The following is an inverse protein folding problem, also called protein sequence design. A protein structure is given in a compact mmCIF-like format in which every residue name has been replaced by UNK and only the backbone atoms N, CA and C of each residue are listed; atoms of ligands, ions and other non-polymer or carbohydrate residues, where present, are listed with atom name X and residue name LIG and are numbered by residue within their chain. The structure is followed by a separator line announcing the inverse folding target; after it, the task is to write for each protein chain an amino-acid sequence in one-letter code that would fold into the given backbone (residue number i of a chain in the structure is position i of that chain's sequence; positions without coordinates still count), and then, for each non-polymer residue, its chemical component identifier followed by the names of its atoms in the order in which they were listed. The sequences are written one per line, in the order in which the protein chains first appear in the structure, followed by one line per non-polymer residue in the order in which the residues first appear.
data_IF_235490729267
#
_entry.id   IF_235490729267
#
_cell.length_a   1.000
_cell.length_b   1.000
_cell.length_c   1.000
_cell.angle_alpha   90.00
_cell.angle_beta   90.00
_cell.angle_gamma   90.00
#
_symmetry.space_group_name_H-M   'P 1'
#
loop_
_entity.id
_entity.type
_entity.pdbx_description
1 polymer ?
#
# COMPACT_ATOMS: atom_id res chain seq x y z
N UNK A 1 15.75 -54.53 -92.44
CA UNK A 1 15.57 -53.35 -91.54
C UNK A 1 14.47 -53.52 -90.59
N UNK A 2 15.42 -54.02 -89.50
CA UNK A 2 15.75 -53.79 -88.06
C UNK A 2 14.58 -54.14 -87.19
N UNK A 3 14.37 -55.22 -87.06
CA UNK A 3 15.34 -55.75 -85.40
C UNK A 3 14.58 -55.01 -83.78
N UNK A 4 14.37 -54.93 -82.89
CA UNK A 4 14.14 -56.60 -82.57
C UNK A 4 12.99 -56.42 -80.70
N UNK A 5 12.27 -57.25 -80.33
CA UNK A 5 12.34 -57.84 -79.28
C UNK A 5 12.33 -57.16 -78.04
N UNK A 6 11.53 -57.42 -76.88
CA UNK A 6 11.70 -57.26 -75.76
C UNK A 6 12.95 -58.06 -75.18
N UNK A 7 13.48 -57.58 -74.18
CA UNK A 7 13.32 -57.81 -72.62
C UNK A 7 14.64 -57.12 -71.87
N UNK A 8 13.63 -56.62 -70.64
CA UNK A 8 14.18 -56.85 -69.15
C UNK A 8 15.76 -56.02 -68.66
N UNK A 9 15.17 -55.37 -67.70
CA UNK A 9 14.96 -55.01 -66.08
C UNK A 9 17.03 -54.80 -65.81
N UNK A 10 16.72 -53.55 -65.36
CA UNK A 10 17.93 -53.28 -64.25
C UNK A 10 16.83 -51.98 -63.00
N UNK A 11 16.74 -52.23 -61.79
CA UNK A 11 15.56 -52.48 -60.66
C UNK A 11 15.32 -51.32 -60.00
N UNK A 12 13.90 -51.92 -59.51
CA UNK A 12 13.19 -51.10 -58.11
C UNK A 12 14.68 -50.68 -57.05
N UNK A 13 14.42 -49.12 -56.91
CA UNK A 13 15.11 -48.90 -55.67
C UNK A 13 15.53 -47.40 -55.96
N UNK A 14 15.43 -46.48 -55.24
CA UNK A 14 16.22 -44.85 -55.70
C UNK A 14 15.08 -44.18 -56.51
N UNK A 15 14.08 -43.70 -56.59
CA UNK A 15 14.16 -42.76 -55.24
C UNK A 15 12.82 -42.57 -54.27
N UNK A 16 12.57 -43.71 -53.36
CA UNK A 16 11.81 -44.03 -52.43
C UNK A 16 12.62 -43.08 -51.04
N UNK A 17 12.22 -42.04 -51.20
CA UNK A 17 12.78 -40.56 -50.15
C UNK A 17 12.23 -39.39 -50.13
N UNK A 18 11.09 -39.00 -49.04
CA UNK A 18 10.70 -37.95 -49.27
C UNK A 18 11.50 -36.42 -49.61
N UNK A 19 12.39 -36.75 -50.08
CA UNK A 19 13.29 -35.44 -50.34
C UNK A 19 13.89 -34.71 -52.11
N UNK A 20 12.66 -34.99 -53.02
CA UNK A 20 12.52 -34.43 -54.27
C UNK A 20 11.95 -32.91 -54.11
N UNK A 21 12.33 -32.12 -53.78
CA UNK A 21 11.90 -30.51 -53.28
C UNK A 21 12.97 -29.97 -54.30
N UNK A 22 13.15 -30.37 -55.20
CA UNK A 22 13.96 -29.51 -55.69
C UNK A 22 13.62 -28.46 -57.30
N UNK A 23 13.24 -27.26 -56.41
CA UNK A 23 12.41 -26.17 -57.10
C UNK A 23 13.33 -25.69 -57.78
N UNK A 24 12.96 -25.28 -59.10
CA UNK A 24 13.81 -24.65 -59.99
C UNK A 24 13.52 -23.42 -59.89
N UNK A 25 14.45 -22.40 -59.08
CA UNK A 25 14.59 -21.28 -59.28
C UNK A 25 15.07 -20.45 -60.12
N UNK A 26 14.30 -19.74 -61.16
CA UNK A 26 14.50 -18.84 -62.52
C UNK A 26 13.29 -17.66 -62.77
N UNK A 27 12.50 -17.72 -62.44
CA UNK A 27 11.34 -17.08 -62.35
C UNK A 27 10.10 -16.70 -61.80
N UNK A 28 10.47 -17.23 -60.42
CA UNK A 28 9.38 -16.88 -59.54
C UNK A 28 9.85 -15.98 -58.97
N UNK A 29 9.07 -14.68 -58.46
CA UNK A 29 8.53 -13.19 -58.00
C UNK A 29 8.35 -13.58 -56.16
N UNK A 30 8.26 -15.22 -56.17
CA UNK A 30 7.73 -15.13 -54.59
C UNK A 30 8.08 -16.57 -54.23
N UNK A 31 8.61 -16.78 -53.49
CA UNK A 31 9.15 -17.89 -52.27
C UNK A 31 8.22 -18.55 -51.12
N UNK A 32 6.91 -18.74 -51.50
CA UNK A 32 6.29 -18.63 -50.02
C UNK A 32 7.03 -20.31 -49.74
N UNK A 33 7.45 -20.50 -48.33
CA UNK A 33 7.17 -21.21 -47.46
C UNK A 33 6.40 -21.58 -46.69
N UNK A 34 5.05 -22.29 -47.17
CA UNK A 34 4.38 -22.52 -46.08
C UNK A 34 4.34 -24.28 -45.28
N UNK A 35 5.01 -23.98 -43.95
CA UNK A 35 4.83 -25.13 -43.27
C UNK A 35 3.37 -25.34 -42.44
N UNK A 36 2.89 -26.34 -43.36
CA UNK A 36 1.62 -26.66 -42.67
C UNK A 36 1.88 -28.27 -42.54
N UNK A 37 0.87 -28.03 -41.49
CA UNK A 37 0.51 -29.72 -40.85
C UNK A 37 -0.48 -29.54 -40.35
N UNK A 38 -2.01 -29.73 -41.28
CA UNK A 38 -3.00 -29.69 -41.06
C UNK A 38 -3.47 -28.11 -41.29
N UNK A 39 -4.77 -27.52 -40.89
CA UNK A 39 -5.34 -26.64 -41.68
C UNK A 39 -5.08 -25.01 -40.96
N UNK A 40 -3.97 -25.26 -39.93
CA UNK A 40 -3.75 -23.97 -39.37
C UNK A 40 -2.40 -23.40 -39.98
N UNK A 41 -2.15 -22.58 -40.23
CA UNK A 41 -0.91 -21.31 -40.86
C UNK A 41 -0.62 -21.04 -39.52
N UNK A 42 0.89 -21.62 -38.67
CA UNK A 42 1.58 -21.39 -37.52
C UNK A 42 2.79 -19.77 -38.02
N UNK A 43 2.56 -19.39 -39.29
CA UNK A 43 3.80 -18.48 -39.19
C UNK A 43 3.90 -18.44 -40.88
N UNK A 44 4.35 -17.06 -41.57
CA UNK A 44 4.90 -16.98 -42.82
C UNK A 44 6.39 -16.42 -42.82
N UNK A 45 7.36 -16.67 -43.34
CA UNK A 45 8.52 -15.62 -43.63
C UNK A 45 8.08 -14.98 -44.29
N UNK A 46 8.29 -13.72 -44.78
CA UNK A 46 8.55 -12.71 -46.04
C UNK A 46 9.45 -11.61 -45.90
N UNK A 47 9.90 -11.79 -47.56
CA UNK A 47 11.21 -10.83 -47.40
C UNK A 47 10.34 -9.76 -48.30
N UNK A 48 10.56 -8.42 -47.53
CA UNK A 48 10.37 -7.76 -48.68
C UNK A 48 11.26 -7.54 -50.00
N UNK A 49 10.24 -7.39 -51.13
CA UNK A 49 11.52 -7.02 -52.12
C UNK A 49 12.11 -5.69 -52.22
N UNK A 50 11.37 -4.39 -51.77
CA UNK A 50 12.13 -3.15 -51.89
C UNK A 50 13.28 -2.92 -50.99
N UNK A 51 14.00 -3.32 -49.69
CA UNK A 51 14.35 -3.10 -48.72
C UNK A 51 15.29 -4.56 -48.50
N UNK A 52 14.88 -5.85 -48.89
CA UNK A 52 15.48 -6.98 -48.07
C UNK A 52 15.43 -7.72 -46.90
N UNK A 53 14.64 -6.83 -45.97
CA UNK A 53 14.12 -7.23 -44.75
C UNK A 53 13.51 -8.80 -44.86
N UNK A 54 13.83 -9.18 -43.71
CA UNK A 54 13.07 -10.59 -43.74
C UNK A 54 12.16 -10.75 -42.88
N UNK A 55 10.89 -10.24 -42.46
CA UNK A 55 9.78 -10.54 -41.46
C UNK A 55 9.38 -11.83 -41.25
N UNK A 56 9.08 -12.42 -39.99
CA UNK A 56 8.12 -13.49 -39.52
C UNK A 56 7.08 -12.82 -39.13
N UNK A 57 6.29 -13.05 -39.93
CA UNK A 57 4.65 -12.81 -39.69
C UNK A 57 3.63 -14.19 -39.17
N UNK A 58 3.81 -14.10 -37.31
CA UNK A 58 3.21 -14.94 -36.73
C UNK A 58 1.79 -14.84 -36.50
N UNK A 59 0.95 -16.04 -37.25
CA UNK A 59 -0.36 -15.96 -37.10
C UNK A 59 -0.85 -15.63 -35.96
N UNK A 60 -2.17 -15.39 -35.89
CA UNK A 60 -3.39 -15.43 -34.57
C UNK A 60 -2.77 -16.69 -33.39
N UNK A 61 -2.11 -16.61 -32.31
CA UNK A 61 -2.19 -17.47 -31.62
C UNK A 61 -0.73 -18.19 -31.83
N UNK A 62 -0.07 -17.50 -31.80
CA UNK A 62 1.79 -18.60 -32.31
C UNK A 62 2.71 -17.94 -31.05
N UNK A 63 2.07 -16.90 -30.66
CA UNK A 63 3.03 -16.48 -29.30
C UNK A 63 1.44 -16.73 -28.61
N UNK A 64 1.51 -18.11 -28.00
CA UNK A 64 0.84 -18.29 -26.84
C UNK A 64 0.19 -17.58 -26.03
N UNK A 65 -1.08 -16.60 -27.29
CA UNK A 65 -2.18 -15.82 -26.81
C UNK A 65 -3.37 -16.85 -27.38
N UNK A 66 -3.95 -17.06 -26.48
CA UNK A 66 -5.21 -18.06 -26.83
C UNK A 66 -5.66 -19.56 -27.09
N UNK A 67 -4.40 -20.22 -26.71
CA UNK A 67 -4.37 -21.84 -26.22
C UNK A 67 -4.33 -22.56 -24.97
N UNK A 68 -5.36 -23.20 -24.44
CA UNK A 68 -5.43 -24.14 -23.38
C UNK A 68 -4.65 -24.65 -22.52
N UNK A 69 -3.40 -25.07 -22.86
CA UNK A 69 -2.39 -25.57 -22.49
C UNK A 69 -0.68 -25.67 -22.96
N UNK A 70 0.08 -24.23 -21.85
CA UNK A 70 0.97 -23.95 -23.04
C UNK A 70 2.40 -24.04 -21.29
N UNK A 71 3.34 -24.91 -21.37
CA UNK A 71 4.23 -24.95 -21.06
C UNK A 71 5.56 -24.01 -20.70
N UNK A 72 5.79 -22.97 -21.15
CA UNK A 72 6.40 -22.06 -21.43
C UNK A 72 6.99 -20.96 -20.98
N UNK A 73 7.56 -20.21 -19.68
CA UNK A 73 6.99 -18.90 -19.37
C UNK A 73 7.69 -17.79 -20.48
N UNK A 74 7.27 -16.79 -20.20
CA UNK A 74 7.90 -15.37 -20.76
C UNK A 74 9.14 -14.82 -20.18
N UNK A 75 10.16 -14.64 -21.00
CA UNK A 75 11.33 -14.95 -20.41
C UNK A 75 12.41 -13.25 -21.31
N UNK A 76 12.33 -12.83 -20.47
CA UNK A 76 13.12 -11.40 -20.44
C UNK A 76 14.51 -11.74 -20.06
N UNK A 77 15.15 -11.61 -20.96
CA UNK A 77 16.33 -12.01 -21.19
C UNK A 77 17.35 -11.00 -21.46
N UNK A 78 17.72 -9.71 -20.85
CA UNK A 78 18.91 -8.82 -21.54
C UNK A 78 20.11 -9.18 -21.69
N UNK A 79 20.90 -8.77 -22.51
CA UNK A 79 22.60 -8.80 -22.40
C UNK A 79 22.56 -7.01 -22.84
N UNK A 80 23.40 -6.82 -21.87
CA UNK A 80 24.37 -5.19 -21.78
C UNK A 80 22.87 -4.31 -21.22
N UNK A 81 23.64 -3.61 -20.44
CA UNK A 81 22.74 -1.85 -20.06
C UNK A 81 21.48 -1.20 -20.57
N UNK A 82 20.40 -2.06 -21.09
CA UNK A 82 19.72 -1.49 -21.79
C UNK A 82 17.93 -1.77 -21.39
N UNK A 83 17.32 -0.83 -21.38
CA UNK A 83 15.58 -1.15 -20.63
C UNK A 83 14.86 -2.39 -21.23
N UNK A 84 14.77 -3.33 -21.29
CA UNK A 84 14.42 -4.62 -21.58
C UNK A 84 12.73 -5.02 -21.71
N UNK A 85 11.93 -4.09 -21.23
CA UNK A 85 10.67 -4.06 -21.32
C UNK A 85 9.59 -2.73 -21.42
N UNK A 86 9.33 -2.25 -22.44
CA UNK A 86 9.26 -0.83 -21.94
C UNK A 86 7.41 -1.09 -22.59
N UNK A 87 6.53 -0.60 -21.45
CA UNK A 87 5.21 -0.38 -21.74
C UNK A 87 4.46 1.03 -21.50
N UNK A 88 4.70 1.43 -22.70
CA UNK A 88 4.33 3.10 -22.86
C UNK A 88 3.18 2.91 -23.35
N UNK A 89 2.05 4.20 -22.46
CA UNK A 89 1.25 4.77 -22.77
C UNK A 89 1.60 5.59 -24.36
N UNK A 90 0.57 5.52 -25.09
CA UNK A 90 -0.18 6.73 -25.52
C UNK A 90 -0.59 7.85 -25.54
N UNK A 91 -0.66 8.75 -26.29
CA UNK A 91 -1.21 10.44 -25.51
C UNK A 91 -2.96 10.00 -25.52
N UNK A 92 -3.44 9.46 -26.29
CA UNK A 92 -4.95 8.59 -26.57
C UNK A 92 -5.21 7.53 -25.95
N UNK A 93 -4.92 6.84 -24.78
CA UNK A 93 -4.47 5.69 -24.23
C UNK A 93 -6.20 6.15 -23.26
N UNK A 94 -7.15 5.44 -23.07
CA UNK A 94 -8.19 5.22 -22.45
C UNK A 94 -8.51 4.17 -21.55
N UNK A 95 -7.59 3.06 -21.58
CA UNK A 95 -7.33 1.86 -20.87
C UNK A 95 -5.80 1.63 -19.96
N UNK A 96 -5.59 0.56 -19.05
CA UNK A 96 -4.78 0.79 -18.63
C UNK A 96 -3.85 -0.50 -19.19
N UNK A 97 -2.23 0.09 -19.49
CA UNK A 97 -1.23 -0.21 -20.32
C UNK A 97 -0.80 -2.15 -19.91
N UNK A 98 -0.93 -2.07 -18.22
CA UNK A 98 -0.56 -3.88 -17.94
C UNK A 98 -1.59 -3.76 -16.78
N UNK A 99 -2.50 -4.80 -17.09
CA UNK A 99 -3.37 -5.32 -16.32
C UNK A 99 -3.09 -6.78 -15.92
N UNK A 100 -3.16 -7.13 -14.30
CA UNK A 100 -2.86 -8.85 -13.92
C UNK A 100 -4.77 -8.75 -13.69
N UNK A 101 -5.31 -10.24 -14.55
CA UNK A 101 -6.66 -10.75 -13.97
C UNK A 101 -6.56 -11.65 -13.82
N UNK A 102 -8.21 -11.65 -12.89
CA UNK A 102 -8.24 -13.15 -11.90
C UNK A 102 -9.29 -14.03 -12.77
N UNK A 103 -9.09 -15.13 -13.01
CA UNK A 103 -9.55 -16.36 -14.12
C UNK A 103 -11.01 -16.09 -14.51
N UNK A 104 -11.86 -15.50 -13.57
CA UNK A 104 -13.62 -14.94 -14.33
C UNK A 104 -13.05 -13.56 -15.10
N UNK A 105 -11.43 -13.16 -15.61
CA UNK A 105 -11.59 -11.80 -16.20
C UNK A 105 -11.53 -10.58 -15.60
N UNK A 106 -11.93 -10.08 -14.74
CA UNK A 106 -11.61 -8.78 -13.79
C UNK A 106 -10.26 -8.58 -13.84
N UNK A 107 -9.89 -7.22 -13.62
CA UNK A 107 -8.51 -7.45 -12.87
C UNK A 107 -8.26 -7.19 -11.91
N UNK A 108 -7.56 -7.44 -10.99
CA UNK A 108 -7.00 -7.65 -9.79
C UNK A 108 -5.68 -6.95 -9.72
N UNK A 109 -4.47 -6.14 -10.79
CA UNK A 109 -3.55 -5.30 -10.07
C UNK A 109 -3.11 -4.43 -11.72
N UNK A 110 -2.33 -3.93 -11.56
CA UNK A 110 -1.33 -3.42 -12.25
C UNK A 110 -1.25 -1.79 -12.06
N UNK A 111 -0.48 -1.34 -13.46
CA UNK A 111 -0.23 0.39 -13.50
C UNK A 111 -0.61 0.76 -14.09
N UNK A 112 -1.81 1.47 -13.50
CA UNK A 112 -2.78 2.76 -14.36
C UNK A 112 -1.81 3.82 -15.50
N UNK A 113 -2.48 4.69 -16.17
CA UNK A 113 -1.84 5.56 -17.26
C UNK A 113 -0.73 6.66 -16.31
N UNK A 114 -1.13 6.64 -15.10
CA UNK A 114 -0.72 7.72 -14.13
C UNK A 114 0.89 7.05 -13.15
N UNK A 115 0.77 5.67 -13.65
CA UNK A 115 1.99 4.86 -12.99
C UNK A 115 1.75 4.54 -11.29
N UNK A 116 0.42 4.56 -11.21
CA UNK A 116 0.03 4.01 -10.24
C UNK A 116 0.26 2.04 -10.10
N UNK A 117 0.80 1.79 -8.75
CA UNK A 117 0.48 0.09 -8.56
C UNK A 117 -0.99 -0.01 -7.95
N UNK A 118 -1.60 -0.88 -8.25
CA UNK A 118 -2.73 -1.28 -7.77
C UNK A 118 -2.97 -3.16 -7.56
N UNK A 119 -3.03 -3.44 -6.50
CA UNK A 119 -4.03 -4.50 -6.36
C UNK A 119 -5.44 -4.78 -5.99
N UNK A 120 -6.18 -5.41 -6.57
CA UNK A 120 -7.85 -5.22 -6.56
C UNK A 120 -8.24 -6.72 -6.15
N UNK A 121 -8.88 -7.07 -5.13
CA UNK A 121 -9.39 -8.12 -4.87
C UNK A 121 -11.19 -8.10 -4.23
N UNK A 122 -12.01 -7.64 -5.35
CA UNK A 122 -13.17 -7.87 -5.37
C UNK A 122 -13.99 -6.32 -5.86
N UNK A 123 -15.41 -6.18 -5.24
CA UNK A 123 -16.40 -5.58 -6.26
C UNK A 123 -16.18 -3.87 -5.16
N UNK A 124 -15.13 -3.68 -4.47
CA UNK A 124 -14.63 -2.87 -4.64
C UNK A 124 -13.56 -2.06 -4.77
N UNK A 125 -14.04 -0.98 -5.45
CA UNK A 125 -12.94 0.01 -6.31
C UNK A 125 -11.98 1.03 -5.99
N UNK A 126 -11.86 1.07 -4.09
CA UNK A 126 -11.04 2.47 -3.67
C UNK A 126 -10.68 2.16 -2.89
N UNK A 127 -9.86 0.78 -2.75
CA UNK A 127 -9.00 0.23 -2.14
C UNK A 127 -7.90 -0.23 -2.34
N UNK A 128 -6.49 0.55 -1.52
CA UNK A 128 -4.86 0.03 -1.90
C UNK A 128 -4.51 -1.14 -1.05
N UNK A 129 -3.86 -1.80 -1.58
CA UNK A 129 -3.58 -3.11 -0.66
C UNK A 129 -1.88 -3.39 -1.48
N UNK A 130 -1.08 -3.45 -0.84
CA UNK A 130 0.36 -4.02 -1.00
C UNK A 130 1.13 -4.70 0.25
N UNK A 131 1.72 -6.01 -0.09
CA UNK A 131 2.12 -6.87 0.69
C UNK A 131 1.11 -8.45 1.18
N UNK A 132 1.92 -9.20 1.51
CA UNK A 132 1.61 -10.60 1.81
C UNK A 132 0.20 -10.10 2.85
N UNK A 133 -1.10 -10.96 2.29
CA UNK A 133 -2.08 -10.93 2.88
C UNK A 133 -2.45 -9.54 3.48
N UNK A 134 -1.89 -8.80 2.79
CA UNK A 134 -2.87 -7.30 3.22
C UNK A 134 -4.31 -7.44 2.57
N UNK A 135 -5.52 -6.94 2.97
CA UNK A 135 -6.84 -6.86 3.04
C UNK A 135 -7.26 -7.89 2.35
N UNK A 136 -6.44 -9.30 3.18
CA UNK A 136 -7.44 -10.75 2.59
C UNK A 136 -8.73 -11.04 2.39
N UNK A 137 -9.09 -10.74 3.28
CA UNK A 137 -10.80 -10.68 4.05
C UNK A 137 -11.19 -10.01 3.55
N UNK A 138 -11.05 -9.18 2.41
CA UNK A 138 -11.70 -7.11 2.27
C UNK A 138 -13.10 -7.73 1.07
N UNK A 139 -14.24 -7.92 1.89
CA UNK A 139 -15.13 -8.54 0.72
C UNK A 139 -16.29 -7.36 0.81
N UNK A 140 -16.62 -6.34 1.31
CA UNK A 140 -17.36 -5.25 1.62
C UNK A 140 -16.39 -3.86 1.70
N UNK A 141 -15.37 -3.68 2.52
CA UNK A 141 -14.94 -2.83 2.67
C UNK A 141 -14.16 -1.99 1.47
N UNK A 142 -14.27 -0.55 2.39
CA UNK A 142 -14.25 0.55 0.94
C UNK A 142 -13.04 1.51 1.31
N UNK A 143 -12.81 2.36 0.32
CA UNK A 143 -11.81 3.72 0.71
C UNK A 143 -10.33 3.37 1.70
N UNK A 144 -10.00 1.94 1.91
CA UNK A 144 -8.88 1.26 2.85
C UNK A 144 -7.68 1.52 1.99
N UNK A 145 -6.51 1.93 2.43
CA UNK A 145 -5.26 1.31 2.24
C UNK A 145 -4.26 1.00 3.04
N UNK A 146 -3.95 -0.50 2.86
CA UNK A 146 -3.38 -1.27 3.66
C UNK A 146 -1.53 -1.97 2.87
N UNK A 147 -0.46 -1.54 3.54
CA UNK A 147 0.59 -1.39 3.45
C UNK A 147 2.01 -2.36 4.05
N UNK A 148 2.14 -3.19 3.60
CA UNK A 148 2.95 -4.17 4.59
C UNK A 148 2.05 -6.02 5.23
N UNK A 149 2.94 -6.58 5.34
CA UNK A 149 2.73 -8.39 5.57
C UNK A 149 1.35 -8.02 6.43
N UNK A 150 0.62 -8.37 5.68
CA UNK A 150 -0.84 -9.10 7.25
C UNK A 150 -1.52 -7.42 7.14
N UNK A 151 -1.36 -6.47 6.70
CA UNK A 151 -2.08 -5.09 7.18
C UNK A 151 -3.49 -5.11 6.56
N UNK A 152 -4.29 -4.91 7.84
CA UNK A 152 -6.02 -5.19 7.54
C UNK A 152 -6.15 -6.26 6.76
N UNK A 153 -5.60 -7.39 7.18
CA UNK A 153 -6.02 -8.49 6.70
C UNK A 153 -7.01 -9.19 7.12
N UNK A 154 -7.36 -8.85 8.23
CA UNK A 154 -9.49 -9.15 8.71
C UNK A 154 -9.76 -8.01 8.40
N UNK A 155 -10.20 -7.22 7.44
CA UNK A 155 -11.30 -6.09 6.96
C UNK A 155 -12.57 -6.65 6.24
N UNK A 156 -13.09 -6.67 7.22
CA UNK A 156 -14.59 -7.44 6.72
C UNK A 156 -15.13 -6.35 5.73
N UNK A 157 -15.95 -5.06 6.66
CA UNK A 157 -16.68 -4.27 6.53
C UNK A 157 -16.40 -3.01 6.81
N UNK A 158 -15.62 -2.74 7.35
CA UNK A 158 -14.98 -1.36 7.81
C UNK A 158 -14.26 -0.40 6.50
N UNK A 159 -14.55 1.05 6.84
CA UNK A 159 -14.10 1.55 5.87
C UNK A 159 -13.08 2.92 6.28
N UNK A 160 -12.65 3.26 5.01
CA UNK A 160 -11.66 5.05 5.37
C UNK A 160 -10.73 4.38 6.02
N UNK A 161 -10.11 3.35 6.55
CA UNK A 161 -8.49 3.06 6.91
C UNK A 161 -7.50 2.88 6.10
N UNK A 162 -6.51 3.82 6.84
CA UNK A 162 -5.06 3.71 6.64
C UNK A 162 -3.90 3.01 7.62
N UNK A 163 -3.50 1.92 6.59
CA UNK A 163 -2.66 1.24 7.66
C UNK A 163 -1.27 0.75 6.99
N UNK A 164 -0.47 1.13 7.91
CA UNK A 164 0.92 1.31 6.78
C UNK A 164 1.73 0.74 7.85
N UNK A 165 2.60 -1.02 8.16
CA UNK A 165 3.44 -1.58 8.61
C UNK A 165 3.20 -2.99 8.48
N UNK A 166 4.31 -3.74 9.03
CA UNK A 166 3.84 -5.47 9.33
C UNK A 166 2.58 -5.67 10.28
N UNK A 167 1.54 -5.94 10.08
CA UNK A 167 0.12 -6.24 10.83
C UNK A 167 -0.63 -4.85 11.33
N UNK A 168 -0.15 -4.16 11.11
CA UNK A 168 -0.64 -2.98 11.32
C UNK A 168 -2.53 -2.77 11.03
N UNK A 169 -3.35 -2.37 11.76
CA UNK A 169 -4.85 -2.77 11.87
C UNK A 169 -4.85 -4.52 11.16
N UNK A 170 -4.50 -5.45 11.84
CA UNK A 170 -4.52 -6.68 11.68
C UNK A 170 -5.66 -7.57 11.47
N UNK A 171 -6.47 -7.18 13.10
CA UNK A 171 -7.41 -7.23 13.12
C UNK A 171 -9.02 -6.65 12.80
N UNK A 172 -8.31 -5.20 12.29
CA UNK A 172 -10.01 -4.61 12.18
C UNK A 172 -10.73 -4.69 11.31
N UNK A 173 -11.44 -5.27 11.52
CA UNK A 173 -12.77 -6.06 10.49
C UNK A 173 -13.89 -5.26 10.07
N UNK A 174 -14.60 -4.22 11.25
CA UNK A 174 -15.66 -3.46 10.95
C UNK A 174 -15.53 -2.26 11.52
N UNK A 175 -14.45 -1.60 11.85
CA UNK A 175 -13.92 -0.35 12.37
C UNK A 175 -13.58 0.58 11.02
N UNK A 176 -13.65 1.99 11.27
CA UNK A 176 -13.82 2.87 10.29
C UNK A 176 -12.48 3.85 10.79
N UNK A 177 -12.46 4.77 9.66
CA UNK A 177 -11.67 6.05 10.07
C UNK A 177 -10.42 5.77 10.85
N UNK A 178 -10.02 4.67 10.74
CA UNK A 178 -8.73 4.39 12.16
C UNK A 178 -7.48 5.02 10.58
N UNK A 179 -6.34 5.24 11.41
CA UNK A 179 -4.66 5.95 11.15
C UNK A 179 -3.93 4.93 11.89
N UNK A 180 -3.11 3.87 11.44
CA UNK A 180 -2.21 2.81 11.66
C UNK A 180 -0.92 3.04 11.06
N UNK A 181 0.05 3.71 11.37
CA UNK A 181 1.64 3.62 10.57
C UNK A 181 2.64 2.93 12.07
N UNK A 182 2.92 2.23 11.62
CA UNK A 182 4.52 1.59 11.98
C UNK A 182 3.83 -0.12 12.38
N UNK A 183 4.61 -1.22 12.42
CA UNK A 183 4.40 -2.25 12.51
C UNK A 183 3.75 -2.53 13.98
N UNK A 184 2.87 -3.15 14.03
CA UNK A 184 1.72 -3.84 15.19
C UNK A 184 1.11 -2.33 15.77
N UNK A 185 1.19 -1.79 15.22
CA UNK A 185 0.35 -0.26 15.14
C UNK A 185 -1.24 -0.70 15.16
N UNK A 186 -2.20 0.02 15.84
CA UNK A 186 -3.65 -1.13 15.83
C UNK A 186 -4.29 -2.20 15.67
N UNK A 187 -3.36 -2.87 15.99
CA UNK A 187 -3.28 -4.25 15.32
C UNK A 187 -4.43 -5.16 16.50
N UNK A 188 -5.04 -5.13 17.29
CA UNK A 188 -6.02 -6.05 17.63
C UNK A 188 -7.68 -5.15 17.63
N UNK A 189 -8.11 -3.61 17.17
CA UNK A 189 -8.81 -3.17 17.27
C UNK A 189 -10.00 -4.49 15.77
N UNK A 190 -10.84 -3.71 16.73
CA UNK A 190 -11.75 -5.43 15.77
C UNK A 190 -13.07 -4.11 15.17
N UNK A 191 -13.41 -3.23 15.63
CA UNK A 191 -14.94 -2.67 15.50
C UNK A 191 -14.73 -0.88 16.15
N UNK A 192 -14.01 -0.62 16.31
CA UNK A 192 -13.57 0.84 17.31
C UNK A 192 -13.06 1.85 15.86
N UNK A 193 -13.44 2.97 16.16
CA UNK A 193 -13.56 4.30 15.58
C UNK A 193 -12.59 5.36 15.69
N UNK A 194 -12.34 6.06 14.53
CA UNK A 194 -11.27 7.20 14.87
C UNK A 194 -10.52 6.98 15.62
N UNK A 195 -9.28 6.00 15.60
CA UNK A 195 -7.91 5.88 16.09
C UNK A 195 -7.33 6.41 15.21
N UNK A 196 -5.83 6.99 16.22
CA UNK A 196 -4.54 7.35 15.20
C UNK A 196 -3.58 6.61 16.03
N UNK A 197 -2.86 5.58 15.32
CA UNK A 197 -1.23 4.72 16.28
C UNK A 197 -0.49 4.98 15.15
N UNK A 198 1.07 6.00 15.35
CA UNK A 198 1.96 6.22 14.84
C UNK A 198 3.01 5.78 15.66
N UNK A 199 3.72 4.47 15.11
CA UNK A 199 4.99 3.88 15.50
C UNK A 199 4.82 3.21 16.14
N UNK A 200 6.03 2.02 16.16
CA UNK A 200 5.76 0.69 16.25
C UNK A 200 4.78 0.38 17.79
N UNK A 201 4.32 -0.60 17.37
CA UNK A 201 3.48 -0.99 18.18
C UNK A 201 2.48 0.12 18.96
N UNK A 202 1.79 1.21 18.75
CA UNK A 202 1.42 2.38 19.20
C UNK A 202 -0.07 1.97 19.22
N UNK A 203 -0.91 1.60 20.11
CA UNK A 203 -2.37 1.40 20.22
C UNK A 203 -2.82 0.19 19.87
N UNK A 204 -1.56 -0.66 20.25
CA UNK A 204 -1.66 -1.82 19.71
C UNK A 204 -2.56 -2.73 20.07
N UNK A 205 -3.14 -2.97 21.18
CA UNK A 205 -4.34 -3.28 22.26
C UNK A 205 -5.44 -2.86 22.66
N UNK A 206 -5.75 -1.81 21.74
CA UNK A 206 -6.97 -0.72 22.05
C UNK A 206 -8.08 -1.58 21.31
N UNK A 207 -9.57 -1.32 21.95
CA UNK A 207 -10.57 -1.96 20.81
C UNK A 207 -11.72 -0.96 20.89
N UNK A 208 -12.06 0.22 21.81
CA UNK A 208 -12.64 1.21 21.73
C UNK A 208 -12.29 2.19 21.12
N UNK A 209 -12.55 3.91 21.04
CA UNK A 209 -12.90 4.52 20.03
C UNK A 209 -11.96 6.25 20.36
N UNK A 210 -11.48 6.71 19.41
CA UNK A 210 -11.58 7.99 19.42
C UNK A 210 -10.05 8.39 20.22
N UNK A 211 -8.90 7.61 19.94
CA UNK A 211 -7.87 7.69 20.52
C UNK A 211 -6.57 7.97 19.52
N UNK A 212 -5.71 8.62 20.15
CA UNK A 212 -4.35 8.82 19.71
C UNK A 212 -3.17 8.71 20.41
N UNK A 213 -2.23 7.80 19.65
CA UNK A 213 -1.09 7.89 20.24
C UNK A 213 0.24 7.32 19.31
N UNK A 214 1.20 8.52 19.54
CA UNK A 214 1.93 8.60 18.29
C UNK A 214 3.67 8.40 19.71
N UNK A 215 4.06 7.86 18.78
CA UNK A 215 5.80 7.15 19.38
C UNK A 215 5.19 5.84 19.93
N UNK A 216 6.49 5.16 19.70
CA UNK A 216 6.78 3.63 19.98
C UNK A 216 5.95 3.40 21.41
N UNK A 217 5.06 1.95 21.12
CA UNK A 217 4.37 1.75 22.72
C UNK A 217 3.54 2.78 23.06
N UNK A 218 3.41 4.03 22.52
CA UNK A 218 2.49 5.35 22.93
C UNK A 218 0.60 4.55 22.69
N UNK A 219 -0.24 4.49 24.21
CA UNK A 219 -1.00 3.83 24.97
C UNK A 219 -0.98 2.39 24.25
N UNK A 220 0.20 1.99 24.46
CA UNK A 220 0.15 0.32 24.52
C UNK A 220 -0.60 -0.58 25.87
N UNK A 221 -1.87 -0.57 25.60
CA UNK A 221 -1.60 -0.97 27.15
C UNK A 221 -3.19 -1.91 27.24
N UNK A 222 -3.84 -1.30 28.53
CA UNK A 222 -5.52 -1.98 28.30
C UNK A 222 -6.62 -1.12 27.24
N UNK A 223 -8.00 -1.54 27.12
CA UNK A 223 -8.28 -0.97 26.65
C UNK A 223 -8.41 0.64 26.68
N UNK A 224 -8.59 1.54 26.16
CA UNK A 224 -8.64 3.54 26.43
C UNK A 224 -9.88 3.61 25.37
N UNK A 225 -10.43 4.76 26.14
CA UNK A 225 -11.42 6.02 25.10
C UNK A 225 -10.87 7.65 25.44
N UNK A 226 -11.42 8.01 24.46
CA UNK A 226 -11.17 9.30 24.25
C UNK A 226 -9.32 10.01 24.91
N UNK A 227 -8.55 9.20 24.75
CA UNK A 227 -7.06 9.53 25.15
C UNK A 227 -6.41 9.88 24.13
N UNK A 228 -5.42 10.81 24.59
CA UNK A 228 -4.03 11.05 23.61
C UNK A 228 -2.71 11.08 24.29
N UNK A 229 -2.27 10.22 23.64
CA UNK A 229 -0.69 9.94 24.05
C UNK A 229 0.78 10.31 23.13
N UNK A 230 1.42 10.92 23.55
CA UNK A 230 2.46 11.45 22.59
C UNK A 230 3.26 11.29 23.33
N UNK A 231 4.76 10.54 22.83
CA UNK A 231 6.12 10.33 23.15
C UNK A 231 6.49 8.95 23.06
N UNK A 232 7.31 8.43 23.38
CA UNK A 232 7.60 6.78 23.50
C UNK A 232 7.73 6.18 24.53
N UNK A 233 6.58 5.23 24.86
CA UNK A 233 5.83 5.06 25.52
C UNK A 233 4.69 5.91 26.72
N UNK A 234 4.44 6.80 26.15
CA UNK A 234 3.14 7.66 26.73
C UNK A 234 2.27 6.76 26.84
N UNK A 235 1.39 6.39 28.52
CA UNK A 235 0.75 5.63 28.53
C UNK A 235 0.50 4.10 28.31
N UNK A 236 1.92 4.00 28.04
CA UNK A 236 2.17 2.08 28.14
C UNK A 236 1.81 1.73 29.32
N UNK A 237 0.96 0.62 29.17
CA UNK A 237 0.15 -0.31 30.32
C UNK A 237 -0.58 0.49 31.03
N UNK A 238 -1.33 2.08 30.63
CA UNK A 238 -1.99 2.86 31.61
C UNK A 238 -3.62 1.87 31.36
N UNK A 239 -4.54 2.13 32.42
CA UNK A 239 -5.75 1.96 31.72
C UNK A 239 -6.89 3.29 32.54
N UNK A 240 -7.70 3.20 32.23
CA UNK A 240 -8.65 4.65 32.03
C UNK A 240 -8.51 5.48 30.67
N UNK A 241 -9.70 6.51 30.89
CA UNK A 241 -10.12 7.05 29.71
C UNK A 241 -10.05 8.35 29.75
N UNK A 242 -10.35 9.24 28.58
CA UNK A 242 -10.29 10.99 28.65
C UNK A 242 -8.85 11.23 29.49
N UNK A 243 -7.64 11.05 29.23
CA UNK A 243 -6.13 11.07 29.38
C UNK A 243 -5.13 11.51 28.25
N UNK A 244 -4.79 12.41 28.76
CA UNK A 244 -3.96 13.37 27.49
C UNK A 244 -2.74 13.26 27.95
N UNK A 245 -1.54 12.43 27.92
CA UNK A 245 -0.55 12.44 28.40
C UNK A 245 0.83 13.25 27.31
N UNK A 246 1.76 13.55 27.36
CA UNK A 246 2.75 14.30 26.67
C UNK A 246 4.33 13.72 27.06
N UNK A 247 5.24 13.71 26.52
CA UNK A 247 6.47 12.94 27.05
C UNK A 247 6.46 11.35 26.81
N UNK A 248 8.18 11.16 26.97
CA UNK A 248 8.25 9.96 27.28
C UNK A 248 8.10 9.03 28.25
N UNK A 249 7.59 7.73 28.14
CA UNK A 249 6.84 6.81 29.58
C UNK A 249 6.34 7.95 30.75
N UNK A 250 5.54 9.35 30.13
CA UNK A 250 4.72 9.58 30.90
C UNK A 250 3.50 9.00 31.08
N UNK A 251 2.83 9.00 32.50
CA UNK A 251 1.54 8.12 32.62
C UNK A 251 1.55 6.46 32.42
N UNK A 252 3.07 5.60 32.46
CA UNK A 252 2.99 4.33 32.14
C UNK A 252 2.21 4.00 33.39
N UNK A 253 1.41 2.58 33.44
CA UNK A 253 0.49 1.89 34.74
C UNK A 253 0.05 2.41 35.31
N UNK A 254 -0.73 3.76 35.10
CA UNK A 254 -1.93 4.49 35.54
C UNK A 254 -2.74 3.75 35.73
N UNK A 255 -4.04 4.08 36.27
CA UNK A 255 -5.17 3.85 36.00
C UNK A 255 -6.32 5.04 36.56
N UNK A 256 -6.14 5.99 36.01
CA UNK A 256 -6.88 7.46 36.53
C UNK A 256 -7.35 7.86 35.00
N UNK A 257 -8.48 7.94 35.39
CA UNK A 257 -9.23 8.75 34.13
C UNK A 257 -9.29 10.22 33.78
N UNK A 258 -9.54 11.04 33.19
CA UNK A 258 -9.82 12.22 32.81
C UNK A 258 -8.36 13.28 33.24
N UNK A 259 -7.07 12.45 33.30
CA UNK A 259 -6.05 13.49 33.40
C UNK A 259 -5.34 13.74 32.90
N UNK A 260 -4.58 15.19 32.88
CA UNK A 260 -3.60 15.82 31.92
C UNK A 260 -1.89 15.27 32.38
N UNK A 261 -1.25 15.32 32.10
CA UNK A 261 0.47 15.09 32.39
C UNK A 261 1.17 15.44 30.91
N UNK A 262 2.07 16.06 31.50
CA UNK A 262 3.07 16.24 30.67
C UNK A 262 4.45 16.57 31.24
N UNK A 263 5.48 15.43 30.86
CA UNK A 263 6.04 15.38 31.63
C UNK A 263 7.18 14.22 30.99
N UNK A 264 8.07 13.67 32.04
CA UNK A 264 9.46 12.88 31.33
C UNK A 264 9.45 12.00 32.18
N UNK A 265 10.09 10.08 31.88
CA UNK A 265 10.43 8.93 32.77
C UNK A 265 9.52 9.03 33.68
N UNK A 266 7.82 9.30 33.67
CA UNK A 266 7.13 8.38 34.86
C UNK A 266 6.81 10.31 35.61
N UNK A 267 7.58 11.00 35.43
CA UNK A 267 7.10 12.59 36.62
C UNK A 267 6.50 13.28 35.45
N UNK A 268 5.76 13.84 36.37
CA UNK A 268 4.79 14.95 35.27
C UNK A 268 5.46 16.45 35.66
N UNK A 269 5.52 17.37 34.62
CA UNK A 269 5.91 18.15 35.17
C UNK A 269 4.65 19.42 35.10
N UNK A 270 3.79 19.42 34.44
CA UNK A 270 2.62 19.66 34.56
C UNK A 270 1.45 18.55 34.88
N UNK A 271 0.46 18.52 35.52
CA UNK A 271 -0.15 17.45 36.14
C UNK A 271 -1.51 18.45 36.52
N UNK A 272 -2.66 17.79 35.82
CA UNK A 272 -4.40 18.35 35.81
C UNK A 272 -5.42 16.76 35.69
N UNK A 273 -6.29 17.54 36.52
CA UNK A 273 -7.49 16.62 36.47
C UNK A 273 -8.73 17.44 35.65
N UNK A 274 -9.12 17.30 34.43
CA UNK A 274 -10.01 17.68 34.02
C UNK A 274 -11.49 17.80 35.18
N UNK A 275 -11.82 16.46 35.93
CA UNK A 275 -12.83 15.99 36.75
C UNK A 275 -12.84 16.87 37.94
N UNK A 276 -11.61 17.75 37.96
CA UNK A 276 -11.65 18.75 39.57
C UNK A 276 -11.45 20.10 38.94
N UNK A 277 -11.38 20.67 37.96
CA UNK A 277 -10.71 21.63 37.32
C UNK A 277 -9.65 22.17 37.79
N UNK A 278 -8.95 20.96 38.29
CA UNK A 278 -7.39 21.25 38.82
C UNK A 278 -6.13 21.58 38.12
N UNK A 279 -5.28 22.20 37.83
CA UNK A 279 -3.84 22.42 37.39
C UNK A 279 -2.80 22.65 38.00
N UNK A 280 -1.45 22.06 38.06
CA UNK A 280 -0.37 21.63 39.21
C UNK A 280 1.11 22.04 38.32
N UNK A 281 1.53 22.59 38.74
CA UNK A 281 2.88 22.75 37.81
C UNK A 281 3.91 21.90 39.50
N UNK A 282 4.54 20.90 38.82
CA UNK A 282 5.52 20.69 39.83
C UNK A 282 7.25 20.64 39.79
N UNK A 283 7.03 22.36 39.42
CA UNK A 283 8.36 22.81 39.10
C UNK A 283 8.22 24.68 39.19
N UNK A 284 9.24 25.41 38.75
CA UNK A 284 8.94 26.79 38.62
C UNK A 284 8.00 27.23 37.44
N UNK A 285 7.18 28.12 38.14
CA UNK A 285 5.70 28.83 37.27
C UNK A 285 6.20 30.68 37.02
N UNK A 286 6.65 30.83 35.65
CA UNK A 286 7.54 32.39 35.59
C UNK A 286 6.39 32.57 34.75
N UNK A 287 5.47 34.22 35.20
CA UNK A 287 4.73 34.85 34.45
C UNK A 287 5.50 35.75 34.22
N UNK A 288 5.17 35.92 33.09
CA UNK A 288 6.32 37.70 32.34
C UNK A 288 4.96 38.76 32.21
N UNK A 289 5.34 39.89 32.06
CA UNK A 289 4.59 41.12 31.67
C UNK A 289 3.99 40.97 29.91
N UNK A 290 2.81 40.91 29.69
CA UNK A 290 2.22 41.01 28.70
C UNK A 290 1.63 42.50 28.40
N UNK A 291 1.91 43.35 27.16
CA UNK A 291 1.59 44.67 26.97
C UNK A 291 0.08 44.45 26.64
N UNK A 292 -0.63 43.32 26.29
CA UNK A 292 -2.02 43.31 26.21
C UNK A 292 -3.02 44.28 27.07
N UNK A 293 -4.37 44.57 26.59
CA UNK A 293 -5.28 44.59 27.49
C UNK A 293 -5.84 43.98 28.06
N UNK A 294 -5.33 44.14 29.97
CA UNK A 294 -5.56 43.14 30.52
C UNK A 294 -7.15 42.53 30.48
N UNK A 295 -7.67 41.39 30.99
CA UNK A 295 -9.37 40.89 31.65
C UNK A 295 -9.13 40.43 32.81
N UNK A 296 -10.04 41.13 33.99
CA UNK A 296 -10.21 40.34 35.03
C UNK A 296 -9.76 38.98 35.23
N UNK A 297 -8.97 38.39 36.06
CA UNK A 297 -8.37 37.34 36.75
C UNK A 297 -6.91 37.54 35.71
N UNK A 298 -6.21 38.27 35.67
CA UNK A 298 -5.00 38.26 34.97
C UNK A 298 -4.17 38.24 35.69
N UNK A 299 -2.74 37.69 35.57
CA UNK A 299 -1.59 37.59 36.42
C UNK A 299 -0.62 37.91 35.66
N UNK A 300 0.08 39.14 36.04
CA UNK A 300 1.59 39.55 35.50
C UNK A 300 2.62 39.57 36.67
N UNK A 301 4.01 39.91 35.76
CA UNK A 301 5.14 40.01 36.95
C UNK A 301 5.33 41.57 36.37
N UNK A 302 4.42 42.79 37.38
CA UNK A 302 5.51 43.89 37.31
C UNK A 302 6.83 44.13 37.70
N UNK A 303 7.61 44.07 36.49
CA UNK A 303 9.06 44.65 36.68
C UNK A 303 9.04 45.83 37.24
N UNK A 304 8.98 46.92 37.16
CA UNK A 304 9.14 48.16 37.59
C UNK A 304 9.23 48.09 39.35
N UNK A 305 8.10 47.25 39.74
CA UNK A 305 7.50 47.15 40.97
C UNK A 305 8.65 45.75 41.64
N UNK A 306 9.12 45.01 40.63
CA UNK A 306 9.37 43.39 41.42
C UNK A 306 8.38 42.67 42.23
N UNK A 307 6.45 42.93 41.94
CA UNK A 307 5.86 42.22 42.12
C UNK A 307 5.13 41.22 41.33
N UNK A 308 4.36 40.26 41.80
CA UNK A 308 3.14 39.73 41.06
C UNK A 308 1.80 40.40 40.87
N UNK A 309 1.43 40.87 40.31
CA UNK A 309 -0.20 41.96 40.36
C UNK A 309 -0.87 40.42 39.57
N UNK A 310 -2.74 40.70 39.95
CA UNK A 310 -3.43 40.42 39.31
C UNK A 310 -4.71 41.66 38.87
N UNK A 311 -5.15 41.17 37.77
CA UNK A 311 -6.10 42.46 37.15
C UNK A 311 -7.34 42.02 37.74
N UNK A 312 -7.96 43.03 38.44
CA UNK A 312 -9.15 43.21 38.64
C UNK A 312 -10.84 43.59 37.95
N UNK A 313 -10.02 43.69 36.51
CA UNK A 313 -11.26 44.35 35.33
C UNK A 313 -10.64 45.90 35.32
N UNK A 314 -9.97 46.47 36.44
CA UNK A 314 -10.28 48.30 36.39
C UNK A 314 -8.83 48.25 36.68
N UNK A 315 -7.88 47.67 37.14
CA UNK A 315 -6.64 48.23 37.73
C UNK A 315 -5.60 46.69 38.35
N UNK A 316 -4.30 46.91 38.10
CA UNK A 316 -3.49 45.83 38.59
C UNK A 316 -3.37 46.24 39.87
N UNK A 317 -3.56 44.62 40.88
CA UNK A 317 -3.39 44.95 42.33
C UNK A 317 -2.23 44.28 42.37
N UNK A 318 -1.15 44.66 43.73
CA UNK A 318 -0.49 43.45 44.07
C UNK A 318 -0.53 42.23 44.58
N UNK A 319 -0.43 41.32 44.61
CA UNK A 319 -0.75 39.88 45.06
C UNK A 319 0.51 39.65 46.53
N UNK A 320 -0.65 39.83 47.54
CA UNK A 320 0.57 39.40 48.96
C UNK A 320 0.65 38.07 49.18
#
# INVERSE_FOLDING_TARGET
MDDGLERDRVPDNFLDTQDDLGLRVAELERLVVTLAQGDGRWGAWERNPDDGVTSLSVGEDSVGIGTGEAEGKVHVKGDSNEVQLIVEASSAQSNSIQSIRSFGGGEVGGWNKDGVVFSNKGTSITNFFSGYNAGNSSATAVNSVGIGDGSLASLAGGHNNVCAGARAGHSVADGQQNLGIGSFSITSLVSGLNNCGIGHSALRDILSNDNVGVGALAGRGNDHERCLFVGSQAGYLSDGDLNMYFGYKTGVGLTESSRLRIGYNGSSLVYGEFDNELIVINGRLRITDNADTPAAGDLRYNSTTNKHQGYDGSSWNDLY
#
